data_IF_469132510499
#
_entry.id   IF_469132510499
#
_cell.length_a   1.000
_cell.length_b   1.000
_cell.length_c   1.000
_cell.angle_alpha   90.00
_cell.angle_beta   90.00
_cell.angle_gamma   90.00
#
_symmetry.space_group_name_H-M   'P 1'
#
loop_
_entity.id
_entity.type
_entity.pdbx_description
1 polymer ?
#
# COMPACT_ATOMS: atom_id res chain seq x y z
N UNK A 1 -20.13 -27.77 -18.12
CA UNK A 1 -19.19 -26.51 -18.00
C UNK A 1 -18.68 -27.17 -16.22
N UNK A 2 -17.31 -26.81 -16.09
CA UNK A 2 -16.53 -26.88 -15.03
C UNK A 2 -16.41 -25.53 -14.45
N UNK A 3 -16.27 -25.81 -13.33
CA UNK A 3 -17.36 -24.67 -12.12
C UNK A 3 -16.15 -24.39 -11.09
N UNK A 4 -15.89 -22.94 -10.94
CA UNK A 4 -15.06 -22.63 -9.44
C UNK A 4 -13.94 -22.98 -9.50
N UNK A 5 -13.51 -23.39 -10.51
CA UNK A 5 -11.89 -24.08 -10.22
C UNK A 5 -11.12 -22.72 -9.49
N UNK A 6 -10.18 -23.43 -8.53
CA UNK A 6 -9.45 -22.24 -8.00
C UNK A 6 -8.55 -21.49 -8.81
N UNK A 7 -8.52 -20.51 -8.90
CA UNK A 7 -7.83 -19.89 -10.11
C UNK A 7 -5.74 -20.08 -10.74
N UNK A 8 -5.59 -20.78 -9.61
CA UNK A 8 -4.17 -21.10 -10.31
C UNK A 8 -4.37 -22.25 -11.06
N UNK A 9 -5.76 -23.00 -11.07
CA UNK A 9 -5.46 -24.05 -11.34
C UNK A 9 -6.13 -24.02 -12.75
N UNK A 10 -6.89 -22.64 -13.34
CA UNK A 10 -7.41 -22.41 -14.34
C UNK A 10 -6.89 -22.82 -15.80
N UNK A 11 -7.96 -23.82 -16.51
CA UNK A 11 -7.03 -24.78 -17.50
C UNK A 11 -7.00 -23.81 -18.63
N UNK A 12 -6.19 -23.24 -19.60
CA UNK A 12 -5.51 -22.05 -20.62
C UNK A 12 -6.63 -22.74 -21.50
N UNK A 13 -7.26 -21.56 -22.11
CA UNK A 13 -8.52 -21.67 -23.32
C UNK A 13 -9.55 -22.51 -23.25
N UNK A 14 -9.58 -22.93 -21.99
CA UNK A 14 -10.59 -23.61 -21.80
C UNK A 14 -12.18 -22.81 -21.06
N UNK A 15 -13.29 -23.13 -21.71
CA UNK A 15 -14.41 -22.27 -21.10
C UNK A 15 -14.67 -22.57 -19.74
N UNK A 16 -14.64 -21.69 -18.75
CA UNK A 16 -15.20 -22.07 -17.09
C UNK A 16 -16.04 -21.07 -16.82
N UNK A 17 -16.75 -21.10 -15.75
CA UNK A 17 -17.45 -20.38 -14.74
C UNK A 17 -16.88 -20.26 -13.48
N UNK A 18 -16.38 -18.72 -12.96
CA UNK A 18 -16.50 -18.60 -11.66
C UNK A 18 -17.10 -17.57 -11.23
N UNK A 19 -17.03 -17.46 -9.93
CA UNK A 19 -17.18 -16.60 -8.66
C UNK A 19 -16.88 -15.79 -8.22
N UNK A 20 -16.54 -14.73 -8.61
CA UNK A 20 -15.26 -13.71 -8.12
C UNK A 20 -16.43 -12.68 -7.46
N UNK A 21 -15.53 -11.81 -6.75
CA UNK A 21 -15.74 -10.14 -6.23
C UNK A 21 -14.78 -9.36 -7.14
N UNK A 22 -15.18 -8.49 -7.76
CA UNK A 22 -14.74 -7.51 -8.86
C UNK A 22 -14.15 -6.37 -8.08
N UNK A 23 -13.19 -6.08 -8.11
CA UNK A 23 -12.65 -5.10 -6.80
C UNK A 23 -12.40 -3.55 -7.32
N UNK A 24 -11.99 -3.97 -8.45
CA UNK A 24 -12.22 -2.88 -9.49
C UNK A 24 -12.23 -2.78 -10.98
N UNK A 25 -12.96 -1.54 -11.65
CA UNK A 25 -13.01 -1.62 -12.97
C UNK A 25 -12.66 -0.40 -13.46
N UNK A 26 -11.77 -0.25 -14.59
CA UNK A 26 -11.26 0.69 -16.22
C UNK A 26 -12.02 0.32 -17.34
N UNK A 27 -12.92 1.16 -17.92
CA UNK A 27 -12.68 1.44 -18.90
C UNK A 27 -11.65 2.04 -19.95
N UNK A 28 -11.55 1.46 -20.87
CA UNK A 28 -10.54 1.83 -22.08
C UNK A 28 -11.19 1.77 -23.59
N UNK A 29 -10.38 2.09 -23.77
CA UNK A 29 -10.43 1.79 -25.82
C UNK A 29 -9.52 1.35 -26.54
N UNK A 30 -9.47 0.24 -27.43
CA UNK A 30 -8.62 -0.04 -28.56
C UNK A 30 -8.17 1.10 -29.53
N UNK A 31 -6.86 0.77 -30.47
CA UNK A 31 -6.51 1.92 -30.86
C UNK A 31 -7.65 2.44 -32.32
N UNK A 32 -8.51 1.07 -32.05
CA UNK A 32 -9.65 1.30 -33.63
C UNK A 32 -10.77 1.76 -32.86
N UNK A 33 -10.78 2.70 -31.78
CA UNK A 33 -11.90 3.30 -30.70
C UNK A 33 -13.09 2.51 -30.43
N UNK A 34 -13.01 1.03 -30.23
CA UNK A 34 -13.75 0.11 -29.75
C UNK A 34 -13.68 0.30 -28.07
N UNK A 35 -15.01 0.29 -27.49
CA UNK A 35 -14.60 0.12 -26.00
C UNK A 35 -14.51 -1.23 -25.43
N UNK A 36 -13.60 -1.28 -24.22
CA UNK A 36 -13.54 -2.44 -23.29
C UNK A 36 -13.07 -2.09 -21.96
N UNK A 37 -13.43 -3.02 -21.18
CA UNK A 37 -13.16 -2.51 -19.71
C UNK A 37 -11.79 -3.96 -19.23
N UNK A 38 -11.29 -3.44 -18.36
CA UNK A 38 -10.10 -4.23 -17.21
C UNK A 38 -10.80 -3.70 -16.30
N UNK A 39 -10.40 -5.13 -15.52
CA UNK A 39 -11.31 -5.37 -14.18
C UNK A 39 -10.44 -5.85 -13.67
N UNK A 40 -10.04 -6.02 -11.96
CA UNK A 40 -9.62 -6.75 -11.44
C UNK A 40 -10.12 -7.57 -10.51
N UNK A 41 -10.40 -8.95 -10.16
CA UNK A 41 -11.41 -9.47 -9.79
C UNK A 41 -10.50 -10.54 -8.62
N UNK A 42 -10.95 -11.32 -7.75
CA UNK A 42 -10.95 -11.82 -6.94
C UNK A 42 -11.92 -13.20 -6.10
N UNK A 43 -11.69 -14.57 -5.94
CA UNK A 43 -11.96 -15.18 -5.01
C UNK A 43 -11.10 -15.75 -3.75
N UNK A 44 -11.51 -16.94 -2.98
CA UNK A 44 -11.15 -17.42 -1.78
C UNK A 44 -9.41 -17.91 -1.98
N UNK A 45 -9.14 -18.18 -3.42
CA UNK A 45 -7.92 -19.03 -4.18
C UNK A 45 -7.05 -18.07 -4.74
N UNK A 46 -7.43 -16.62 -5.03
CA UNK A 46 -6.64 -15.90 -6.00
C UNK A 46 -7.27 -14.62 -6.39
N UNK A 47 -6.52 -13.69 -7.02
CA UNK A 47 -6.96 -12.63 -7.63
C UNK A 47 -6.71 -13.10 -9.73
N UNK A 48 -7.15 -11.94 -9.95
CA UNK A 48 -7.28 -12.24 -11.54
C UNK A 48 -8.04 -11.41 -12.39
N UNK A 49 -6.99 -10.56 -13.47
CA UNK A 49 -7.65 -9.66 -14.09
C UNK A 49 -8.07 -10.20 -15.37
N UNK A 50 -9.53 -9.74 -15.42
CA UNK A 50 -10.68 -9.48 -16.12
C UNK A 50 -10.66 -8.69 -17.52
N UNK A 51 -10.87 -9.30 -18.63
CA UNK A 51 -10.97 -8.20 -20.05
C UNK A 51 -12.46 -8.62 -20.43
N UNK A 52 -13.34 -7.37 -20.46
CA UNK A 52 -14.46 -7.52 -21.32
C UNK A 52 -14.06 -6.71 -22.43
N UNK A 53 -14.83 -7.30 -23.14
CA UNK A 53 -14.90 -6.35 -25.07
C UNK A 53 -16.23 -6.24 -25.12
N UNK A 54 -16.42 -5.23 -25.97
CA UNK A 54 -17.83 -4.40 -26.07
C UNK A 54 -18.93 -5.18 -26.76
N UNK A 55 -18.61 -6.13 -27.06
CA UNK A 55 -19.78 -7.29 -27.75
C UNK A 55 -19.96 -8.00 -26.51
N UNK A 56 -19.59 -7.94 -25.40
CA UNK A 56 -19.99 -8.76 -24.44
C UNK A 56 -20.68 -7.79 -23.59
N UNK A 57 -20.54 -6.29 -23.13
CA UNK A 57 -21.03 -5.13 -22.79
C UNK A 57 -22.37 -4.76 -23.33
N UNK A 58 -22.45 -4.78 -24.44
CA UNK A 58 -23.88 -4.71 -25.18
C UNK A 58 -25.03 -5.49 -24.64
N UNK A 59 -25.91 -4.83 -24.41
CA UNK A 59 -27.16 -5.06 -23.31
C UNK A 59 -27.35 -5.59 -22.19
N UNK A 60 -26.02 -5.49 -21.59
CA UNK A 60 -25.58 -6.00 -20.58
C UNK A 60 -25.87 -5.21 -19.19
N UNK A 61 -26.26 -5.38 -17.75
CA UNK A 61 -26.23 -4.80 -17.16
C UNK A 61 -24.73 -4.05 -16.71
N UNK A 62 -24.08 -2.88 -16.40
CA UNK A 62 -22.92 -2.01 -16.25
C UNK A 62 -22.22 -2.77 -15.03
N UNK A 63 -20.92 -3.52 -15.50
CA UNK A 63 -20.26 -4.15 -14.58
C UNK A 63 -19.45 -3.09 -13.71
N UNK A 64 -19.75 -3.17 -12.17
CA UNK A 64 -19.50 -2.32 -11.23
C UNK A 64 -18.35 -3.51 -10.53
N UNK A 65 -17.71 -3.18 -9.13
CA UNK A 65 -17.21 -3.47 -7.90
C UNK A 65 -18.50 -4.13 -7.14
N UNK A 66 -17.60 -5.23 -6.99
CA UNK A 66 -19.32 -6.18 -6.44
C UNK A 66 -19.40 -7.75 -6.99
N UNK A 67 -20.06 -8.34 -6.14
CA UNK A 67 -19.75 -10.08 -6.26
C UNK A 67 -20.75 -10.21 -7.66
N UNK A 68 -19.62 -10.77 -8.58
CA UNK A 68 -19.72 -11.14 -10.01
C UNK A 68 -19.87 -13.12 -10.52
N UNK A 69 -20.95 -13.57 -10.88
CA UNK A 69 -20.79 -15.03 -11.70
C UNK A 69 -19.90 -14.62 -13.07
N UNK A 70 -18.63 -14.79 -13.83
CA UNK A 70 -18.40 -14.43 -14.58
C UNK A 70 -18.07 -15.81 -15.44
N UNK A 71 -17.89 -15.79 -17.09
CA UNK A 71 -17.97 -17.30 -17.54
C UNK A 71 -17.07 -16.76 -18.52
N UNK A 72 -15.83 -17.73 -18.96
CA UNK A 72 -14.73 -16.81 -19.86
C UNK A 72 -13.35 -18.01 -20.08
N UNK A 73 -12.69 -17.69 -20.72
CA UNK A 73 -11.33 -18.54 -21.15
C UNK A 73 -10.46 -17.87 -20.29
N UNK A 74 -9.15 -18.61 -19.86
CA UNK A 74 -8.04 -18.37 -19.58
C UNK A 74 -7.06 -18.13 -21.17
N UNK A 75 -6.28 -16.72 -21.21
CA UNK A 75 -5.98 -16.63 -22.09
C UNK A 75 -4.28 -15.78 -22.07
N UNK A 76 -3.68 -15.67 -22.71
CA UNK A 76 -2.65 -14.85 -22.74
C UNK A 76 -2.00 -14.13 -23.88
N UNK A 77 -1.92 -12.60 -23.34
CA UNK A 77 -1.91 -11.34 -24.10
C UNK A 77 -0.50 -10.31 -23.94
N UNK A 78 0.57 -10.43 -25.31
CA UNK A 78 1.43 -10.03 -24.34
C UNK A 78 1.97 -10.35 -23.24
N UNK A 79 2.58 -11.68 -23.16
CA UNK A 79 2.67 -12.39 -21.82
C UNK A 79 2.39 -12.24 -20.64
N UNK A 80 0.98 -11.15 -20.73
CA UNK A 80 -0.08 -11.03 -19.51
C UNK A 80 -0.92 -12.25 -19.62
N UNK A 81 -1.44 -13.02 -18.91
CA UNK A 81 -2.17 -14.32 -18.39
C UNK A 81 -3.76 -12.95 -17.86
N UNK A 82 -4.36 -13.14 -18.70
CA UNK A 82 -5.98 -12.67 -18.33
C UNK A 82 -6.66 -13.51 -18.83
N UNK A 83 -8.39 -13.51 -18.06
CA UNK A 83 -9.70 -14.17 -18.70
C UNK A 83 -10.36 -13.12 -18.67
N UNK A 84 -10.72 -13.76 -20.30
CA UNK A 84 -11.18 -13.07 -21.07
C UNK A 84 -12.48 -13.28 -21.55
N UNK A 85 -13.39 -12.54 -20.44
CA UNK A 85 -15.04 -13.14 -20.18
C UNK A 85 -15.61 -12.72 -21.73
N UNK A 86 -16.40 -14.14 -21.17
CA UNK A 86 -17.61 -14.38 -22.73
C UNK A 86 -19.20 -13.91 -21.73
N UNK A 87 -19.35 -14.20 -20.65
CA UNK A 87 -20.32 -13.98 -20.25
C UNK A 87 -20.35 -13.40 -18.67
N UNK A 88 -21.18 -12.37 -18.27
CA UNK A 88 -21.26 -12.19 -16.70
C UNK A 88 -22.53 -11.81 -16.27
N UNK A 89 -22.96 -12.69 -14.75
CA UNK A 89 -23.96 -11.83 -14.05
C UNK A 89 -23.93 -11.63 -12.50
N UNK A 90 -24.90 -10.92 -12.28
CA UNK A 90 -24.83 -10.28 -10.30
C UNK A 90 -24.43 -11.80 -9.59
N UNK A 91 -24.38 -11.82 -8.57
CA UNK A 91 -24.56 -12.43 -7.46
C UNK A 91 -24.66 -12.21 -6.50
N UNK A 92 -25.79 -13.05 -5.76
CA UNK A 92 -26.01 -12.78 -3.86
C UNK A 92 -24.77 -12.74 -3.08
N UNK A 93 -24.63 -12.63 -2.12
CA UNK A 93 -23.74 -13.49 -1.27
C UNK A 93 -24.07 -14.24 -0.42
N UNK A 94 -25.58 -15.39 -0.47
CA UNK A 94 -25.64 -16.76 -0.28
C UNK A 94 -25.10 -17.59 -1.68
N UNK A 95 -25.70 -16.94 -2.86
CA UNK A 95 -24.91 -17.88 -3.73
C UNK A 95 -23.69 -18.07 -3.56
N UNK A 96 -22.39 -16.78 -3.55
CA UNK A 96 -21.26 -16.73 -3.24
C UNK A 96 -20.73 -17.87 -2.37
N UNK A 97 -21.53 -17.71 -1.14
CA UNK A 97 -21.43 -18.95 -0.12
C UNK A 97 -21.66 -20.09 0.18
N UNK A 98 -22.47 -20.60 -1.17
CA UNK A 98 -23.13 -21.49 -1.16
C UNK A 98 -22.02 -22.53 -2.12
N UNK A 99 -21.78 -21.55 -3.33
CA UNK A 99 -20.51 -22.51 -4.33
C UNK A 99 -19.03 -22.56 -3.50
N UNK A 100 -18.50 -21.16 -3.17
CA UNK A 100 -17.17 -21.15 -2.65
C UNK A 100 -17.25 -21.64 -1.14
N UNK A 101 -18.28 -22.28 0.00
CA UNK A 101 -18.12 -22.38 1.00
C UNK A 101 -17.36 -21.38 2.11
N UNK A 102 -17.43 -19.95 1.46
CA UNK A 102 -16.78 -18.84 2.34
C UNK A 102 -17.38 -17.51 1.71
N UNK A 103 -16.89 -16.71 2.89
CA UNK A 103 -17.10 -15.43 2.42
C UNK A 103 -16.28 -14.86 1.48
N UNK A 104 -16.49 -13.81 0.91
CA UNK A 104 -15.57 -12.98 -0.27
C UNK A 104 -14.75 -12.35 0.33
N UNK A 105 -13.44 -12.63 -0.60
CA UNK A 105 -12.38 -11.55 0.20
C UNK A 105 -12.43 -10.02 -0.48
N UNK A 106 -12.32 -9.41 0.75
CA UNK A 106 -12.85 -7.93 0.39
C UNK A 106 -11.65 -7.13 0.27
N UNK A 107 -11.61 -5.67 -0.65
CA UNK A 107 -10.28 -5.00 -0.61
C UNK A 107 -10.41 -4.62 1.11
N UNK A 108 -9.18 -3.97 1.77
CA UNK A 108 -8.89 -3.51 3.08
C UNK A 108 -7.93 -2.19 2.56
N UNK A 109 -8.59 -1.19 3.66
CA UNK A 109 -7.71 -0.24 3.47
C UNK A 109 -6.69 -0.08 5.02
N UNK A 110 -5.33 0.08 4.83
CA UNK A 110 -4.20 0.05 5.52
C UNK A 110 -3.79 1.95 5.69
N UNK A 111 -4.67 2.24 6.95
CA UNK A 111 -4.22 3.31 7.17
C UNK A 111 -2.73 3.31 7.76
N UNK A 112 -1.50 3.74 7.37
CA UNK A 112 -0.64 3.44 8.09
C UNK A 112 0.11 5.39 8.66
N UNK A 113 0.49 5.50 10.00
CA UNK A 113 1.92 6.16 10.30
C UNK A 113 3.01 6.25 10.74
N UNK A 114 3.30 6.78 11.36
CA UNK A 114 5.01 5.97 12.01
C UNK A 114 5.51 7.33 12.84
N UNK A 115 5.92 6.84 14.24
CA UNK A 115 6.63 8.06 14.91
C UNK A 115 7.72 7.50 15.32
N UNK A 116 8.86 8.50 15.38
CA UNK A 116 10.47 8.41 15.07
C UNK A 116 10.90 8.70 16.32
N UNK A 117 11.99 8.86 16.47
CA UNK A 117 12.42 9.39 17.59
C UNK A 117 14.11 9.16 17.04
N UNK A 118 15.03 10.47 17.28
CA UNK A 118 16.69 10.33 17.16
C UNK A 118 17.06 9.04 17.84
N UNK A 119 18.20 8.35 17.72
CA UNK A 119 18.91 7.81 18.38
C UNK A 119 19.75 7.75 19.27
N UNK A 120 19.71 7.78 20.80
CA UNK A 120 20.29 8.34 21.43
C UNK A 120 21.91 8.44 21.56
N UNK A 121 22.69 7.71 20.42
CA UNK A 121 24.49 7.88 20.46
C UNK A 121 24.47 8.68 19.17
N UNK A 122 23.32 9.40 18.42
CA UNK A 122 23.23 10.10 17.79
C UNK A 122 23.88 11.78 18.06
N UNK A 123 23.47 12.25 19.35
CA UNK A 123 23.38 13.17 20.07
C UNK A 123 24.94 13.35 20.54
N UNK A 124 25.58 12.43 20.40
CA UNK A 124 27.27 12.41 20.76
C UNK A 124 28.03 13.27 19.40
N UNK A 125 27.46 12.70 18.74
CA UNK A 125 28.38 12.84 16.96
C UNK A 125 27.84 13.96 16.67
N UNK A 126 26.62 14.82 16.78
CA UNK A 126 26.15 16.20 16.06
C UNK A 126 27.09 17.03 16.33
N UNK A 127 27.22 17.52 17.67
CA UNK A 127 28.44 18.32 17.80
C UNK A 127 30.06 18.37 16.60
N UNK A 128 30.39 17.08 16.91
CA UNK A 128 31.67 17.03 16.35
C UNK A 128 31.73 17.35 14.75
N UNK A 129 30.02 16.49 14.12
CA UNK A 129 30.12 16.64 12.69
C UNK A 129 29.73 18.04 12.20
N UNK A 130 28.82 18.73 13.16
CA UNK A 130 28.65 20.05 13.09
C UNK A 130 30.04 20.95 12.74
N UNK A 131 30.96 21.08 13.50
CA UNK A 131 32.31 21.81 13.59
C UNK A 131 33.32 21.40 12.50
N UNK A 132 32.99 20.08 11.86
CA UNK A 132 33.53 19.27 10.52
C UNK A 132 33.20 20.11 9.45
N UNK A 133 31.51 19.94 9.58
CA UNK A 133 31.12 20.63 8.27
C UNK A 133 31.00 22.19 8.24
N UNK A 134 31.03 22.67 8.90
CA UNK A 134 31.21 24.05 8.99
C UNK A 134 32.68 24.41 8.29
N UNK A 135 33.65 23.85 9.31
CA UNK A 135 35.34 23.56 8.46
C UNK A 135 35.12 23.42 6.82
N UNK A 136 35.10 21.92 6.59
CA UNK A 136 34.86 21.68 5.48
C UNK A 136 34.15 22.66 4.33
N UNK A 137 33.31 23.58 4.46
CA UNK A 137 32.19 24.72 3.67
C UNK A 137 31.45 23.58 3.51
N UNK A 138 30.56 22.61 4.39
CA UNK A 138 29.41 21.98 3.72
C UNK A 138 28.26 22.41 4.42
N UNK A 139 28.41 23.59 5.17
CA UNK A 139 27.16 24.26 6.08
C UNK A 139 26.60 24.49 4.84
N UNK A 140 25.18 25.18 5.15
CA UNK A 140 24.43 25.89 4.13
C UNK A 140 24.58 27.48 4.78
N UNK A 141 24.82 28.15 4.23
CA UNK A 141 24.97 29.50 4.63
C UNK A 141 23.73 30.05 5.71
N UNK A 142 22.42 29.78 5.81
CA UNK A 142 21.87 29.90 6.80
C UNK A 142 21.67 29.20 8.12
N UNK A 143 22.44 27.78 8.02
CA UNK A 143 22.49 27.06 9.05
C UNK A 143 23.91 27.55 9.54
N UNK A 144 25.26 27.59 9.05
CA UNK A 144 26.16 28.72 9.45
C UNK A 144 25.85 29.91 10.65
N UNK A 145 24.68 30.04 10.17
CA UNK A 145 24.37 31.52 10.96
C UNK A 145 24.06 31.19 12.19
N UNK A 146 22.57 30.13 11.99
CA UNK A 146 22.29 29.45 13.38
C UNK A 146 23.21 28.65 14.30
N UNK A 147 24.06 27.83 13.60
CA UNK A 147 25.31 27.43 14.64
C UNK A 147 26.44 28.89 15.01
N UNK A 148 26.24 30.00 14.10
CA UNK A 148 27.15 30.82 15.27
C UNK A 148 26.60 31.50 16.26
N UNK A 149 25.26 31.95 16.06
CA UNK A 149 24.25 32.22 17.10
C UNK A 149 24.28 32.16 18.19
N UNK A 150 24.01 30.54 18.08
CA UNK A 150 23.90 29.40 19.04
C UNK A 150 23.97 27.94 18.83
N UNK A 151 25.48 27.49 19.19
CA UNK A 151 25.79 26.46 18.82
C UNK A 151 24.75 25.01 19.34
N UNK A 152 24.57 25.53 20.60
CA UNK A 152 23.82 24.20 21.42
C UNK A 152 21.96 24.15 21.11
N UNK A 153 21.65 25.50 20.18
CA UNK A 153 20.41 25.52 19.70
C UNK A 153 20.79 24.33 18.71
N UNK A 154 21.54 24.90 17.76
CA UNK A 154 21.74 24.15 16.50
C UNK A 154 21.71 22.37 16.46
N UNK A 155 23.23 22.35 17.61
CA UNK A 155 23.22 21.13 17.67
C UNK A 155 21.86 20.37 18.60
N UNK A 156 20.94 20.88 19.18
CA UNK A 156 19.58 20.28 19.44
C UNK A 156 18.71 20.24 18.23
N UNK A 157 18.57 21.08 17.37
CA UNK A 157 17.78 21.02 16.32
C UNK A 157 18.30 19.80 15.12
N UNK A 158 19.82 19.82 15.17
CA UNK A 158 20.02 18.53 14.38
C UNK A 158 20.19 17.67 14.85
N UNK A 159 20.14 17.29 16.13
CA UNK A 159 19.53 15.80 16.82
C UNK A 159 18.33 15.89 16.66
N UNK A 160 17.43 16.35 16.92
CA UNK A 160 15.92 16.25 16.68
C UNK A 160 15.40 16.02 15.35
N UNK A 161 15.91 16.63 14.40
CA UNK A 161 16.03 15.81 12.74
C UNK A 161 16.88 14.85 12.69
N UNK A 162 17.80 13.96 13.46
CA UNK A 162 18.32 13.16 13.26
C UNK A 162 16.76 12.19 13.51
N UNK A 163 15.84 12.54 13.73
CA UNK A 163 14.38 11.45 14.28
C UNK A 163 14.06 10.87 12.69
N UNK A 164 14.36 11.84 11.71
CA UNK A 164 13.81 11.63 10.21
C UNK A 164 14.49 10.91 9.43
N UNK A 165 15.62 10.36 10.16
CA UNK A 165 16.78 9.50 8.77
C UNK A 165 17.09 8.65 9.23
N UNK A 166 16.77 7.49 8.41
CA UNK A 166 16.68 5.93 9.23
C UNK A 166 18.38 5.54 9.93
N UNK A 167 19.25 6.21 8.85
CA UNK A 167 20.27 5.89 9.69
C UNK A 167 20.91 7.27 11.31
N UNK A 168 20.31 7.80 11.33
CA UNK A 168 20.77 8.38 12.97
C UNK A 168 19.28 8.29 13.96
N UNK A 169 17.96 8.19 13.30
CA UNK A 169 16.86 7.95 13.97
C UNK A 169 16.11 6.58 14.51
N UNK A 170 15.40 6.01 14.75
CA UNK A 170 14.56 4.53 15.32
C UNK A 170 12.95 4.79 14.90
N UNK A 171 12.49 3.82 14.56
CA UNK A 171 10.93 3.69 14.71
C UNK A 171 10.76 3.62 16.60
N UNK A 172 9.71 4.58 17.06
CA UNK A 172 9.14 4.78 18.35
C UNK A 172 7.88 3.47 18.02
N UNK A 173 6.91 3.84 16.88
CA UNK A 173 6.00 3.13 17.09
C UNK A 173 5.12 2.73 15.57
N UNK A 174 4.66 1.99 14.99
CA UNK A 174 3.65 2.21 13.78
C UNK A 174 2.20 2.14 13.99
N UNK A 175 1.70 2.73 13.85
CA UNK A 175 0.11 2.44 14.06
C UNK A 175 -0.55 2.53 12.80
N UNK A 176 -1.48 1.57 12.74
CA UNK A 176 -2.41 0.47 11.21
C UNK A 176 -3.82 0.60 11.59
N UNK A 177 -4.36 1.87 11.34
CA UNK A 177 -5.99 1.26 10.96
C UNK A 177 -6.41 0.39 9.67
N UNK A 178 -6.87 -0.80 9.72
CA UNK A 178 -7.41 -1.71 9.12
C UNK A 178 -8.90 -2.14 8.83
N UNK A 179 -9.14 -1.74 7.92
CA UNK A 179 -10.63 -1.31 7.13
C UNK A 179 -11.34 -1.31 5.90
N UNK A 180 -12.26 -1.18 5.77
CA UNK A 180 -12.91 -1.31 4.20
C UNK A 180 -12.34 -0.05 3.13
N UNK A 181 -12.09 -0.41 2.32
CA UNK A 181 -12.13 0.60 0.85
C UNK A 181 -13.59 1.20 0.79
N UNK A 182 -13.53 2.80 0.83
CA UNK A 182 -14.43 3.15 0.22
C UNK A 182 -15.41 3.19 -0.59
N UNK A 183 -16.51 2.78 -1.30
CA UNK A 183 -17.24 2.54 -1.91
C UNK A 183 -16.99 1.20 -2.42
N UNK A 184 -16.82 0.22 -1.48
CA UNK A 184 -16.83 -1.09 -1.83
C UNK A 184 -17.52 -1.15 -0.32
N UNK A 185 -18.60 -2.05 -0.46
CA UNK A 185 -19.25 -2.38 0.15
C UNK A 185 -20.77 -3.57 -0.53
N UNK A 186 -20.53 -4.95 0.07
CA UNK A 186 -21.41 -6.22 0.12
C UNK A 186 -22.38 -6.37 0.61
N UNK A 187 -23.65 -6.28 0.23
CA UNK A 187 -25.00 -6.34 1.17
C UNK A 187 -25.07 -7.42 1.98
N UNK A 188 -24.91 -7.50 3.37
CA UNK A 188 -25.13 -8.98 4.02
C UNK A 188 -23.10 -9.42 4.47
N UNK A 189 -22.07 -8.92 4.02
CA UNK A 189 -20.91 -8.69 4.49
C UNK A 189 -20.55 -7.88 5.78
N UNK A 190 -19.90 -7.95 6.69
CA UNK A 190 -20.02 -7.05 7.82
C UNK A 190 -17.93 -6.92 7.38
N UNK A 191 -17.31 -6.23 6.83
CA UNK A 191 -16.00 -5.68 6.52
C UNK A 191 -15.78 -5.84 8.33
N UNK A 192 -14.63 -6.47 8.64
CA UNK A 192 -13.71 -6.55 10.07
C UNK A 192 -13.38 -5.12 10.25
N UNK A 193 -12.71 -4.28 11.21
CA UNK A 193 -11.93 -2.88 11.15
C UNK A 193 -11.00 -3.50 12.29
N UNK A 194 -9.86 -3.50 12.60
CA UNK A 194 -8.98 -3.28 13.50
C UNK A 194 -7.84 -2.74 13.61
N UNK A 195 -7.51 -2.17 14.81
CA UNK A 195 -6.62 -1.18 15.45
C UNK A 195 -5.65 -1.85 15.64
N UNK A 196 -3.96 -1.27 15.38
CA UNK A 196 -2.85 -1.87 15.77
C UNK A 196 -1.72 -0.80 16.05
N UNK A 197 -1.44 -1.16 16.87
CA UNK A 197 0.13 -0.55 17.37
C UNK A 197 1.51 -1.16 17.61
N UNK A 198 2.21 -0.70 17.21
CA UNK A 198 3.37 -1.32 17.28
C UNK A 198 4.49 -0.41 17.74
N UNK A 199 5.52 -1.24 18.55
CA UNK A 199 6.08 -0.68 19.38
C UNK A 199 6.27 0.12 20.95
N UNK A 200 4.57 0.19 21.27
CA UNK A 200 4.28 -0.21 22.11
C UNK A 200 3.20 -0.66 22.89
N UNK A 201 3.23 -0.63 24.18
CA UNK A 201 2.06 -1.98 24.86
C UNK A 201 0.90 -1.52 25.19
N UNK A 202 0.07 -2.29 25.96
CA UNK A 202 -0.85 -1.83 26.43
C UNK A 202 -1.09 -0.55 27.28
N UNK A 203 -0.05 -0.90 27.96
CA UNK A 203 0.35 -0.08 28.98
C UNK A 203 1.07 1.78 28.55
N UNK A 204 1.42 1.55 27.46
CA UNK A 204 1.73 2.84 26.86
C UNK A 204 3.18 2.67 26.73
N UNK A 205 4.20 1.18 27.21
CA UNK A 205 5.44 1.75 27.29
C UNK A 205 6.04 0.87 26.12
N UNK A 206 7.39 1.82 26.11
CA UNK A 206 8.16 1.10 24.62
C UNK A 206 8.52 -0.39 24.45
N UNK A 207 8.41 -1.00 23.38
CA UNK A 207 8.73 -2.22 23.30
C UNK A 207 9.99 -1.73 22.03
N UNK A 208 10.77 -3.33 22.13
CA UNK A 208 11.82 -3.60 21.15
C UNK A 208 11.47 -2.69 19.31
N UNK A 209 12.21 -1.89 19.07
CA UNK A 209 12.21 -2.02 17.57
C UNK A 209 11.67 -3.19 16.97
N UNK A 210 12.76 -3.83 16.70
CA UNK A 210 12.73 -5.54 15.92
C UNK A 210 11.83 -6.10 15.77
N UNK A 211 10.79 -5.97 17.17
CA UNK A 211 9.91 -6.49 17.44
C UNK A 211 8.83 -5.66 16.83
N UNK A 212 8.65 -4.70 17.35
CA UNK A 212 7.87 -3.72 16.40
C UNK A 212 7.59 -4.03 14.77
N UNK A 213 8.64 -3.79 14.01
CA UNK A 213 8.96 -4.23 12.19
C UNK A 213 8.30 -5.46 12.23
N UNK A 214 8.55 -6.51 12.88
CA UNK A 214 8.14 -7.88 12.82
C UNK A 214 6.89 -8.05 12.81
N UNK A 215 6.19 -7.40 13.64
CA UNK A 215 4.62 -7.66 13.76
C UNK A 215 3.72 -7.06 12.77
N UNK A 216 4.34 -5.33 12.46
CA UNK A 216 3.89 -4.54 11.27
C UNK A 216 4.23 -5.50 10.16
N UNK A 217 5.39 -6.31 9.93
CA UNK A 217 5.46 -7.03 8.73
C UNK A 217 4.60 -8.48 8.42
N UNK A 218 4.27 -9.00 9.61
CA UNK A 218 3.28 -10.19 9.82
C UNK A 218 2.32 -9.39 9.41
N UNK A 219 1.19 -8.42 9.99
CA UNK A 219 0.15 -7.69 9.65
C UNK A 219 0.34 -7.56 7.93
N UNK A 220 1.45 -7.11 7.65
CA UNK A 220 1.05 -6.88 6.04
C UNK A 220 1.29 -8.13 5.10
N UNK A 221 1.50 -8.97 6.07
CA UNK A 221 1.85 -10.59 4.44
C UNK A 221 1.14 -10.35 3.93
N UNK A 222 -0.24 -10.14 3.99
CA UNK A 222 -1.17 -11.19 2.79
C UNK A 222 -1.82 -9.71 2.11
N UNK A 223 -0.65 -8.57 2.02
CA UNK A 223 -1.27 -7.38 1.53
C UNK A 223 -1.19 -7.57 0.20
N UNK A 224 -2.31 -7.29 -0.53
CA UNK A 224 -2.03 -6.92 -2.10
C UNK A 224 -2.51 -5.85 -3.07
N UNK A 225 -1.06 -5.37 -3.40
CA UNK A 225 -1.38 -4.08 -3.98
C UNK A 225 -2.29 -3.96 -4.95
N UNK A 226 -3.15 -5.13 -5.55
CA UNK A 226 -4.07 -4.86 -6.67
C UNK A 226 -5.16 -4.68 -6.07
N UNK A 227 -5.49 -4.77 -5.09
CA UNK A 227 -6.87 -5.17 -4.41
C UNK A 227 -7.30 -3.97 -2.91
N UNK A 228 -5.90 -4.25 -2.20
CA UNK A 228 -5.87 -3.63 -1.14
C UNK A 228 -4.88 -2.02 -1.11
N UNK A 229 -5.31 -1.13 -0.12
CA UNK A 229 -4.95 -0.01 -0.08
C UNK A 229 -4.33 0.36 0.87
N UNK A 230 -2.95 1.22 0.73
CA UNK A 230 -2.12 1.59 1.94
C UNK A 230 -2.32 3.23 1.75
N UNK A 231 -2.79 3.86 2.83
CA UNK A 231 -3.17 5.09 2.68
C UNK A 231 -2.54 5.66 4.19
N UNK A 232 -1.77 7.05 3.69
CA UNK A 232 -1.26 7.77 4.87
C UNK A 232 -0.32 8.95 4.43
N UNK A 233 0.56 9.53 4.95
CA UNK A 233 0.99 10.72 5.03
C UNK A 233 2.33 10.98 4.88
N UNK A 234 2.92 10.81 3.18
CA UNK A 234 3.83 10.62 2.76
C UNK A 234 4.93 9.44 2.68
N UNK A 235 3.86 8.77 2.84
CA UNK A 235 4.28 7.01 2.82
C UNK A 235 5.16 6.67 1.84
N UNK A 236 5.02 7.20 0.40
CA UNK A 236 6.31 6.96 -0.36
C UNK A 236 7.68 7.94 -0.16
N UNK A 237 7.58 9.21 0.48
CA UNK A 237 8.56 9.77 0.45
C UNK A 237 9.18 9.53 1.61
N UNK A 238 8.63 9.03 2.60
CA UNK A 238 9.30 8.94 3.98
C UNK A 238 9.08 7.57 5.03
N UNK A 239 7.82 7.24 4.97
CA UNK A 239 7.07 6.28 6.13
C UNK A 239 8.03 5.16 5.54
N UNK A 240 7.90 4.41 4.43
CA UNK A 240 7.54 3.09 3.68
C UNK A 240 9.68 2.91 3.96
N UNK A 241 10.31 4.12 2.83
CA UNK A 241 11.70 3.73 2.83
C UNK A 241 12.20 4.07 4.50
N UNK A 242 11.81 4.49 5.15
CA UNK A 242 12.10 4.76 6.38
C UNK A 242 11.80 2.77 7.40
N UNK A 243 11.13 2.93 7.41
CA UNK A 243 10.52 1.52 7.52
C UNK A 243 11.86 0.11 6.90
N UNK A 244 11.41 0.34 5.54
CA UNK A 244 12.37 -0.68 5.09
C UNK A 244 14.49 -0.19 5.69
N UNK A 245 14.30 0.76 5.57
CA UNK A 245 15.80 1.06 6.23
C UNK A 245 16.04 0.33 7.77
N UNK A 246 15.30 0.74 8.59
CA UNK A 246 14.95 0.41 9.93
C UNK A 246 15.15 -1.14 9.83
N UNK A 247 14.15 -2.29 8.62
CA UNK A 247 14.66 -3.93 8.87
C UNK A 247 16.67 -4.22 8.25
N UNK A 248 16.59 -2.90 7.71
CA UNK A 248 18.32 -3.64 7.11
C UNK A 248 18.80 -3.46 8.39
N UNK A 249 18.80 -2.19 9.29
CA UNK A 249 19.64 -2.02 10.31
C UNK A 249 19.26 -2.93 11.30
N UNK A 250 18.18 -3.60 11.24
CA UNK A 250 17.73 -4.64 12.55
C UNK A 250 18.05 -5.53 11.92
N UNK A 251 18.41 -6.34 10.96
CA UNK A 251 18.94 -7.41 10.26
C UNK A 251 17.41 -8.39 9.70
N UNK A 252 16.45 -7.79 9.38
CA UNK A 252 14.93 -8.07 9.53
C UNK A 252 15.24 -8.46 7.52
N UNK A 253 15.34 -9.31 7.35
CA UNK A 253 14.99 -9.74 5.93
C UNK A 253 13.04 -8.82 5.49
N UNK A 254 13.26 -8.32 4.60
CA UNK A 254 11.86 -7.71 3.68
C UNK A 254 11.48 -8.03 2.77
N UNK A 255 10.29 -8.63 2.57
CA UNK A 255 9.95 -8.97 0.92
C UNK A 255 9.02 -7.58 0.74
N UNK A 256 9.31 -6.26 -0.02
CA UNK A 256 8.61 -5.40 -0.12
C UNK A 256 6.87 -5.90 -0.75
N UNK A 257 5.90 -5.23 -0.44
CA UNK A 257 4.23 -5.19 -0.34
C UNK A 257 4.35 -4.62 -1.66
N UNK A 258 5.15 -3.21 -2.16
CA UNK A 258 4.60 -2.23 -2.52
C UNK A 258 6.02 -2.18 -3.74
N UNK A 259 5.90 -1.56 -4.67
CA UNK A 259 6.87 -1.16 -5.40
C UNK A 259 7.00 0.45 -5.30
N UNK A 260 8.46 1.15 -4.65
CA UNK A 260 8.67 2.15 -4.26
C UNK A 260 9.22 3.08 -5.62
N UNK A 261 9.69 2.16 -6.57
CA UNK A 261 10.49 2.71 -7.79
C UNK A 261 9.25 3.01 -9.33
N UNK A 262 8.01 3.28 -8.64
CA UNK A 262 6.96 3.35 -9.43
C UNK A 262 6.72 4.74 -9.40
N UNK A 263 6.49 5.54 -10.19
CA UNK A 263 6.00 7.09 -9.85
C UNK A 263 4.75 7.40 -9.27
N UNK A 264 3.93 6.10 -9.59
CA UNK A 264 2.56 5.64 -9.20
C UNK A 264 2.36 4.31 -8.66
N UNK A 265 2.87 4.39 -7.16
CA UNK A 265 3.25 3.14 -6.81
C UNK A 265 1.36 2.52 -6.68
N UNK A 266 1.15 1.17 -6.98
CA UNK A 266 0.37 0.73 -6.66
C UNK A 266 -0.62 0.13 -5.38
N UNK A 267 -1.57 0.16 -5.16
CA UNK A 267 -2.03 0.28 -3.96
C UNK A 267 -1.63 1.03 -2.96
N UNK A 268 -1.21 1.84 -3.49
CA UNK A 268 -1.28 3.96 -2.27
C UNK A 268 -1.52 4.35 -2.96
N UNK A 269 -2.44 4.98 -1.72
CA UNK A 269 -2.53 6.47 -1.77
C UNK A 269 -1.87 7.47 -0.45
N UNK A 270 -1.37 8.12 -1.24
CA UNK A 270 -0.25 9.08 -0.15
C UNK A 270 -0.84 10.22 -0.71
N UNK A 271 -1.59 10.71 0.85
CA UNK A 271 -2.18 11.61 0.96
C UNK A 271 -1.70 13.37 0.64
N UNK A 272 -0.36 13.05 1.02
CA UNK A 272 0.68 14.36 0.79
C UNK A 272 0.55 14.40 -1.10
N UNK A 273 0.97 13.31 -1.79
CA UNK A 273 0.91 13.42 -3.26
C UNK A 273 -1.03 14.25 -3.71
N UNK A 274 -2.14 13.80 -3.13
CA UNK A 274 -2.64 13.99 -3.35
C UNK A 274 -3.54 15.14 -3.28
N UNK A 275 -2.79 15.82 -1.86
CA UNK A 275 -3.54 17.24 -2.09
C UNK A 275 -2.93 17.92 -2.70
N UNK A 276 -1.58 17.94 -2.72
CA UNK A 276 -1.22 19.07 -3.66
C UNK A 276 -1.03 18.64 -5.41
N UNK A 277 -2.11 17.75 -5.45
CA UNK A 277 -2.00 17.46 -6.79
C UNK A 277 -0.66 17.09 -7.69
N UNK A 278 0.18 16.57 -7.03
CA UNK A 278 1.61 16.62 -7.77
C UNK A 278 2.36 17.85 -8.29
N UNK A 279 1.97 19.21 -6.71
CA UNK A 279 2.75 19.94 -6.97
C UNK A 279 4.19 20.11 -6.61
N UNK A 280 5.39 20.52 -6.47
CA UNK A 280 6.30 20.84 -6.46
C UNK A 280 6.69 21.04 -4.55
N UNK A 281 5.41 21.54 -4.20
CA UNK A 281 5.79 22.87 -3.17
C UNK A 281 5.40 20.95 -1.71
N UNK A 282 6.49 20.54 -1.21
CA UNK A 282 6.54 19.43 -0.97
C UNK A 282 6.47 20.12 0.83
N UNK A 283 5.91 20.37 1.32
CA UNK A 283 5.99 20.98 2.81
C UNK A 283 7.21 19.92 3.40
N UNK A 284 8.23 20.40 3.78
CA UNK A 284 9.55 19.59 4.09
C UNK A 284 9.17 19.30 5.61
N UNK A 285 9.30 18.28 6.33
CA UNK A 285 9.16 18.37 7.73
C UNK A 285 10.22 18.73 8.36
N UNK A 286 11.35 19.80 7.53
CA UNK A 286 11.97 20.74 7.63
C UNK A 286 11.78 21.91 7.99
N UNK A 287 10.47 22.18 7.20
CA UNK A 287 9.62 23.17 7.96
C UNK A 287 8.98 23.44 8.72
N UNK A 288 8.52 22.35 9.50
CA UNK A 288 7.59 22.06 10.77
C UNK A 288 8.34 22.03 12.03
N UNK A 289 9.67 21.76 12.09
CA UNK A 289 10.62 21.55 13.60
C UNK A 289 11.62 23.20 13.43
#
# INVERSE_FOLDING_TARGET
>A
MKGNIPIPELPFAEEVWLMVAVTSVRERRTQQGKPFRDANARNATGSLPLKIWAEVLEGREDLRPGLWGVTGKLESFQDRTQFVVSDYKPISIEQYREYLGCDPLLPRAFTLDIETLALPGFRDRVGPKLEKDLKLGYMRVEQQQRYLEDIAAEEERVYQLGSLNATSGRILSIAVHVGPVLGFAIEGVTNSQSEHAFGIDAEGSEQDEALALKDFLALMSDFDSECDLLVGHNIVGFDLPFIFQRCLVNNITVKPFVDLSEFRVAGVYDTMRGWWLGGRNRVGLDDIA
#
